data_IF_817868924438
#
_entry.id   IF_817868924438
#
_cell.length_a   1.000
_cell.length_b   1.000
_cell.length_c   1.000
_cell.angle_alpha   90.00
_cell.angle_beta   90.00
_cell.angle_gamma   90.00
#
_symmetry.space_group_name_H-M   'P 1'
#
loop_
_entity.id
_entity.type
_entity.pdbx_description
1 polymer ?
#
# COMPACT_ATOMS: atom_id res chain seq x y z
N UNK A 1 4.42 -0.82 -1.81
CA UNK A 1 5.41 -2.13 -2.19
C UNK A 1 4.74 -3.25 -1.92
N UNK A 2 4.06 -4.08 -2.49
CA UNK A 2 3.51 -5.14 -2.13
C UNK A 2 4.09 -6.76 -1.71
N UNK A 3 5.62 -6.43 -0.91
CA UNK A 3 6.16 -7.62 -1.56
C UNK A 3 5.85 -9.09 -0.60
N UNK A 4 5.47 -9.16 0.51
CA UNK A 4 5.02 -9.82 1.34
C UNK A 4 3.91 -10.58 0.66
N UNK A 5 3.37 -10.60 -0.91
CA UNK A 5 2.74 -11.14 -1.81
C UNK A 5 3.46 -11.94 -2.72
N UNK A 6 4.44 -11.12 -3.67
CA UNK A 6 5.27 -12.04 -4.39
C UNK A 6 6.46 -12.78 -3.82
N UNK A 7 6.98 -12.31 -2.45
CA UNK A 7 7.42 -13.63 -1.90
C UNK A 7 6.86 -14.92 -0.99
N UNK A 8 5.38 -15.29 -0.61
CA UNK A 8 4.22 -15.65 -0.38
C UNK A 8 3.95 -16.61 -2.09
N UNK A 9 3.38 -15.87 -2.69
CA UNK A 9 3.39 -16.42 -4.05
C UNK A 9 4.75 -17.33 -4.66
N UNK A 10 5.89 -17.19 -4.31
CA UNK A 10 7.37 -17.56 -4.85
C UNK A 10 7.43 -18.68 -3.67
N UNK A 11 7.30 -18.72 -2.25
CA UNK A 11 7.83 -20.08 -1.17
C UNK A 11 6.20 -21.09 -1.44
N UNK A 12 4.99 -20.73 -2.05
CA UNK A 12 4.07 -21.89 -2.17
C UNK A 12 4.21 -22.58 -3.64
N UNK A 13 5.01 -21.52 -4.76
CA UNK A 13 5.08 -21.97 -5.91
C UNK A 13 6.55 -23.33 -5.78
N UNK A 14 7.33 -22.73 -4.83
CA UNK A 14 8.57 -23.80 -4.61
C UNK A 14 8.66 -24.57 -3.42
N UNK A 15 7.71 -24.76 -2.72
CA UNK A 15 7.44 -25.28 -1.52
C UNK A 15 7.41 -27.02 -1.90
N UNK A 16 8.00 -27.50 -0.91
CA UNK A 16 8.04 -29.56 -1.07
C UNK A 16 6.49 -29.77 -1.15
N UNK A 17 5.41 -29.12 -0.56
CA UNK A 17 3.87 -29.46 -0.40
C UNK A 17 3.42 -27.95 -0.85
N UNK A 18 2.44 -27.77 -2.05
CA UNK A 18 1.92 -27.05 -1.62
C UNK A 18 0.73 -26.77 -0.90
N UNK A 19 0.56 -25.85 -0.32
CA UNK A 19 -0.09 -25.11 0.82
C UNK A 19 -1.49 -26.44 0.45
N UNK A 20 -2.18 -26.80 1.62
CA UNK A 20 -3.12 -27.77 2.05
C UNK A 20 -4.32 -27.59 1.02
N UNK A 21 -4.16 -27.22 0.23
CA UNK A 21 -5.69 -26.88 -0.95
C UNK A 21 -5.05 -27.03 -2.36
N UNK A 22 -3.91 -27.30 -2.70
CA UNK A 22 -3.43 -27.16 -4.35
C UNK A 22 -3.66 -26.01 -4.93
N UNK A 23 -3.59 -24.97 -4.30
CA UNK A 23 -3.85 -23.75 -5.27
C UNK A 23 -2.23 -23.28 -5.42
N UNK A 24 -2.79 -22.71 -6.98
CA UNK A 24 -1.88 -21.88 -7.78
C UNK A 24 -1.59 -19.97 -7.85
N UNK A 25 -0.83 -20.09 -6.93
CA UNK A 25 -0.95 -18.13 -7.02
C UNK A 25 -0.35 -17.65 -8.41
N UNK A 26 -1.56 -16.93 -9.35
CA UNK A 26 -1.23 -16.33 -10.24
C UNK A 26 -1.17 -15.18 -9.93
N UNK A 27 -0.26 -14.02 -10.60
CA UNK A 27 0.25 -12.68 -10.27
C UNK A 27 0.21 -11.80 -11.44
N UNK A 28 -0.66 -10.78 -11.07
CA UNK A 28 -0.63 -9.56 -11.90
C UNK A 28 -0.67 -8.41 -11.09
N UNK A 29 0.02 -7.45 -12.00
CA UNK A 29 0.57 -6.42 -11.64
C UNK A 29 -0.31 -5.19 -12.66
N UNK A 30 -0.96 -4.28 -12.10
CA UNK A 30 -1.59 -3.02 -12.74
C UNK A 30 -0.54 -1.46 -12.24
N UNK A 31 -0.81 -0.83 -12.85
CA UNK A 31 -0.38 0.66 -12.97
C UNK A 31 -1.30 1.67 -12.25
N UNK A 32 -2.41 1.59 -11.99
CA UNK A 32 -2.98 2.08 -11.44
C UNK A 32 -4.45 1.89 -10.22
N UNK A 33 -5.37 2.09 -9.67
CA UNK A 33 -6.24 1.76 -8.49
C UNK A 33 -7.49 1.43 -9.83
N UNK A 34 -7.99 2.44 -10.78
CA UNK A 34 -8.88 1.69 -11.47
C UNK A 34 -8.93 0.44 -12.26
N UNK A 35 -7.73 -0.23 -12.65
CA UNK A 35 -7.91 -1.62 -13.38
C UNK A 35 -7.32 -2.50 -12.13
N UNK A 36 -7.53 -2.14 -11.31
CA UNK A 36 -7.44 -3.36 -9.80
C UNK A 36 -8.29 -3.28 -9.46
N UNK A 37 -9.04 -2.38 -9.19
CA UNK A 37 -11.07 -2.40 -9.13
C UNK A 37 -11.74 -2.85 -10.01
N UNK A 38 -11.66 -2.68 -10.66
CA UNK A 38 -12.25 -3.24 -12.31
C UNK A 38 -12.19 -4.57 -12.76
N UNK A 39 -10.74 -5.17 -12.61
CA UNK A 39 -10.19 -6.80 -12.39
C UNK A 39 -10.64 -7.16 -11.56
N UNK A 40 -10.68 -6.73 -10.00
CA UNK A 40 -11.72 -7.48 -9.03
C UNK A 40 -12.98 -7.47 -8.60
N UNK A 41 -13.81 -6.79 -9.78
CA UNK A 41 -15.44 -6.46 -9.46
C UNK A 41 -15.74 -7.64 -10.41
N UNK A 42 -14.61 -7.23 -11.64
CA UNK A 42 -15.38 -8.42 -13.10
C UNK A 42 -14.72 -9.57 -12.72
N UNK A 43 -14.15 -10.30 -11.94
CA UNK A 43 -13.70 -11.51 -10.94
C UNK A 43 -12.74 -12.33 -12.06
N UNK A 44 -12.40 -11.21 -12.31
CA UNK A 44 -10.60 -11.54 -13.07
C UNK A 44 -9.17 -11.97 -12.01
N UNK A 45 -9.91 -10.99 -10.94
CA UNK A 45 -8.87 -11.47 -9.55
C UNK A 45 -9.87 -11.41 -8.35
N UNK A 46 -9.56 -12.66 -8.14
CA UNK A 46 -9.97 -13.37 -6.45
C UNK A 46 -9.81 -12.48 -5.56
N UNK A 47 -8.63 -11.99 -5.57
CA UNK A 47 -7.78 -11.25 -4.33
C UNK A 47 -6.81 -10.19 -4.76
N UNK A 48 -7.18 -9.07 -4.58
CA UNK A 48 -6.14 -8.11 -4.36
C UNK A 48 -5.41 -7.40 -3.24
N UNK A 49 -4.23 -6.84 -3.57
CA UNK A 49 -3.88 -5.11 -2.75
C UNK A 49 -4.52 -3.85 -2.88
N UNK A 50 -5.30 -3.35 -2.21
CA UNK A 50 -5.52 -2.35 -2.29
C UNK A 50 -5.79 -0.81 -1.32
N UNK A 51 -6.07 -0.22 -1.69
CA UNK A 51 -6.39 1.22 -0.55
C UNK A 51 -7.25 1.24 0.48
N UNK A 52 -7.15 1.04 1.46
CA UNK A 52 -8.58 0.92 2.76
C UNK A 52 -9.77 2.05 2.25
N UNK A 53 -9.24 2.93 2.16
CA UNK A 53 -10.66 4.03 1.87
C UNK A 53 -11.40 3.27 0.84
N UNK A 54 -10.11 3.25 -0.45
CA UNK A 54 -11.05 2.81 -1.81
C UNK A 54 -12.09 1.39 -1.30
N UNK A 55 -11.30 -0.05 -0.40
CA UNK A 55 -12.06 -0.66 -0.06
C UNK A 55 -13.98 -0.19 0.99
N UNK A 56 -13.53 0.82 2.09
CA UNK A 56 -14.65 1.33 2.46
C UNK A 56 -15.80 1.77 1.46
N UNK A 57 -15.13 2.61 0.87
CA UNK A 57 -16.45 3.18 -0.48
C UNK A 57 -16.96 2.20 -1.50
N UNK A 58 -16.42 1.30 -1.66
CA UNK A 58 -16.55 -0.22 -2.60
C UNK A 58 -17.01 -0.84 -1.74
N UNK A 59 -17.21 -1.23 -0.43
CA UNK A 59 -18.18 -2.00 0.67
C UNK A 59 -19.52 -1.27 0.92
N UNK A 60 -19.30 0.35 0.86
CA UNK A 60 -20.45 1.36 1.15
C UNK A 60 -21.47 1.29 -0.06
N UNK A 61 -20.71 0.95 -1.74
CA UNK A 61 -21.29 0.42 -3.06
C UNK A 61 -22.11 -0.93 -2.91
N UNK A 62 -22.00 -1.70 -1.60
CA UNK A 62 -22.36 -3.42 -1.77
C UNK A 62 -21.45 -4.07 -2.93
N UNK A 63 -20.57 -3.51 -3.02
CA UNK A 63 -19.21 -4.26 -3.70
C UNK A 63 -19.20 -5.20 -3.08
N UNK A 64 -19.23 -6.90 -2.84
CA UNK A 64 -19.00 -8.25 -2.33
C UNK A 64 -17.35 -8.92 -2.17
N UNK A 65 -17.23 -7.64 -1.30
CA UNK A 65 -15.53 -7.68 -1.10
C UNK A 65 -15.03 -7.67 0.59
N UNK A 66 -14.26 -8.45 0.90
CA UNK A 66 -13.61 -7.64 2.44
C UNK A 66 -12.36 -7.64 2.34
N UNK A 67 -11.82 -6.82 3.43
CA UNK A 67 -10.25 -6.80 3.69
C UNK A 67 -10.09 -8.36 4.61
N UNK A 68 -9.06 -8.52 4.73
CA UNK A 68 -8.85 -9.57 5.29
C UNK A 68 -7.57 -10.34 6.13
N UNK A 69 -6.91 -9.12 5.69
CA UNK A 69 -5.20 -8.47 5.99
C UNK A 69 -4.41 -7.77 5.60
N UNK A 70 -3.67 -7.25 6.47
CA UNK A 70 -2.82 -5.89 5.90
C UNK A 70 -1.83 -6.31 5.11
N UNK A 71 -1.24 -5.59 4.20
CA UNK A 71 -0.29 -5.78 3.19
C UNK A 71 1.22 -5.47 3.63
N UNK A 72 1.19 -4.24 3.96
CA UNK A 72 2.17 -3.43 4.92
C UNK A 72 2.03 -1.96 5.53
N UNK A 73 2.49 -1.66 6.17
CA UNK A 73 2.71 -0.55 6.67
C UNK A 73 3.71 0.34 6.72
N UNK A 74 3.70 1.84 6.77
CA UNK A 74 4.31 2.71 6.12
C UNK A 74 4.51 3.04 4.75
N UNK A 75 5.54 3.66 3.99
CA UNK A 75 6.19 3.58 3.07
C UNK A 75 5.37 4.49 1.87
N UNK A 76 4.34 5.61 2.69
CA UNK A 76 3.85 6.55 2.30
C UNK A 76 4.90 8.11 2.18
N UNK A 77 5.39 8.57 1.31
CA UNK A 77 6.33 9.73 1.01
C UNK A 77 5.45 11.43 0.38
N UNK A 78 6.04 12.71 1.10
CA UNK A 78 5.86 13.54 0.27
C UNK A 78 6.91 14.25 -0.16
N UNK A 79 7.45 13.94 -1.12
CA UNK A 79 8.38 14.10 -2.33
C UNK A 79 8.48 16.15 -2.59
N UNK A 80 9.42 16.58 -2.79
CA UNK A 80 10.05 17.59 -3.21
C UNK A 80 10.93 17.87 -4.13
N UNK A 81 11.51 18.70 -4.84
CA UNK A 81 12.89 18.65 -6.00
C UNK A 81 14.02 19.55 -4.80
N UNK A 82 15.08 18.92 -4.76
CA UNK A 82 16.47 18.62 -4.30
C UNK A 82 16.80 20.21 -4.47
N UNK A 83 16.33 21.01 -4.93
CA UNK A 83 16.91 22.19 -5.31
C UNK A 83 15.57 23.30 -5.29
N UNK A 84 14.37 23.25 -4.83
CA UNK A 84 13.65 23.87 -4.42
C UNK A 84 13.53 24.15 -3.21
N UNK A 85 13.04 25.34 -2.38
CA UNK A 85 13.25 26.33 -1.21
C UNK A 85 12.31 25.81 -0.57
N UNK A 86 12.07 24.19 -0.48
CA UNK A 86 11.02 24.06 0.40
C UNK A 86 11.65 23.12 1.51
N UNK A 87 11.92 23.71 2.31
CA UNK A 87 12.04 22.93 4.01
C UNK A 87 11.32 22.58 4.99
N UNK A 88 9.99 23.83 4.84
CA UNK A 88 8.90 22.99 5.91
C UNK A 88 7.56 23.15 5.08
N UNK A 89 6.67 22.31 5.77
CA UNK A 89 5.83 21.75 4.08
C UNK A 89 4.85 23.03 4.22
N UNK A 90 4.74 23.81 5.30
CA UNK A 90 4.01 25.54 5.05
C UNK A 90 4.04 26.28 3.79
N UNK A 91 5.64 25.90 3.72
CA UNK A 91 5.85 26.82 1.99
C UNK A 91 5.14 25.99 0.73
N UNK A 92 4.92 24.99 0.74
CA UNK A 92 3.46 24.20 -0.11
C UNK A 92 2.09 24.90 -0.59
N UNK A 93 1.63 26.00 0.38
CA UNK A 93 0.89 27.03 0.32
C UNK A 93 0.61 27.29 -1.59
N UNK A 94 -0.63 27.07 -2.05
CA UNK A 94 -0.91 27.61 -3.14
C UNK A 94 -0.50 27.10 -4.73
N UNK A 95 0.68 25.70 -3.51
CA UNK A 95 1.45 24.79 -4.98
C UNK A 95 0.49 23.32 -5.28
N UNK A 96 1.42 23.08 -6.36
CA UNK A 96 0.26 21.65 -6.90
C UNK A 96 1.12 20.57 -6.51
N UNK A 97 0.14 19.65 -5.71
CA UNK A 97 1.04 18.80 -4.85
C UNK A 97 -0.15 17.27 -6.08
N UNK A 98 0.53 16.55 -6.29
CA UNK A 98 -0.16 15.10 -7.00
C UNK A 98 -0.40 14.56 -5.98
N UNK A 99 -1.46 13.15 -5.95
CA UNK A 99 -1.71 12.56 -5.03
C UNK A 99 -2.13 11.19 -6.54
N UNK A 100 -2.51 9.68 -6.03
CA UNK A 100 -2.80 9.12 -6.40
C UNK A 100 -4.57 8.96 -6.49
N UNK A 101 -5.13 9.28 -5.74
CA UNK A 101 -6.33 9.11 -5.79
C UNK A 101 -6.91 10.23 -4.21
N UNK A 102 -7.91 10.76 -4.38
CA UNK A 102 -8.86 10.72 -3.25
C UNK A 102 -9.43 9.77 -2.09
N UNK A 103 -9.44 8.61 -2.76
CA UNK A 103 -9.48 7.85 -1.81
C UNK A 103 -8.52 7.14 -1.59
N UNK A 104 -7.00 7.71 -1.65
CA UNK A 104 -5.89 7.05 -1.75
C UNK A 104 -5.64 7.18 -0.26
N UNK A 105 -5.06 6.61 1.30
CA UNK A 105 -4.44 6.45 1.96
C UNK A 105 -3.63 7.27 1.94
N UNK A 106 -2.92 8.19 0.92
CA UNK A 106 -1.63 8.65 0.70
C UNK A 106 -2.19 10.60 0.75
N UNK A 107 -3.75 10.51 0.19
CA UNK A 107 -4.51 11.79 0.26
C UNK A 107 -4.72 12.25 1.42
N UNK A 108 -5.20 10.80 2.93
CA UNK A 108 -5.41 11.20 4.07
C UNK A 108 -4.26 11.91 4.54
N UNK A 109 -3.05 11.19 4.72
CA UNK A 109 -1.44 11.14 4.68
C UNK A 109 -1.12 12.40 4.54
N UNK A 110 -1.52 13.58 3.14
CA UNK A 110 -1.06 14.83 2.94
C UNK A 110 -2.17 15.43 3.92
N UNK A 111 -3.33 15.26 3.52
CA UNK A 111 -4.55 15.96 4.57
C UNK A 111 -4.16 16.52 6.23
N UNK A 112 -3.39 15.10 6.93
CA UNK A 112 -2.57 15.40 8.26
C UNK A 112 -1.98 16.35 7.97
N UNK A 113 -0.89 16.44 7.08
CA UNK A 113 0.28 17.14 6.89
C UNK A 113 -0.42 18.71 7.11
N UNK A 114 -1.26 19.10 6.60
CA UNK A 114 -2.04 19.89 5.88
C UNK A 114 -2.48 20.51 7.07
N UNK A 115 -3.27 19.56 7.64
CA UNK A 115 -3.69 20.16 9.34
C UNK A 115 -2.86 20.48 10.31
N UNK A 116 -2.04 20.07 10.46
CA UNK A 116 -0.25 20.30 11.20
C UNK A 116 0.09 21.45 11.35
N UNK A 117 -0.09 22.25 10.12
CA UNK A 117 0.29 23.45 9.34
C UNK A 117 -0.94 24.58 9.36
N UNK A 118 -2.19 24.39 10.14
CA UNK A 118 -3.09 24.97 10.23
C UNK A 118 -3.79 25.24 8.72
N UNK A 119 -3.55 24.44 7.52
CA UNK A 119 -3.89 24.63 6.36
C UNK A 119 -5.09 23.31 6.06
N UNK A 120 -5.49 23.67 4.65
CA UNK A 120 -6.12 22.78 4.46
C UNK A 120 -6.29 21.93 2.22
N UNK A 121 -7.07 21.50 2.08
CA UNK A 121 -7.19 21.60 0.36
C UNK A 121 -7.47 22.51 -0.44
N UNK A 122 -7.73 23.71 0.36
CA UNK A 122 -8.19 24.34 -0.18
C UNK A 122 -6.74 25.73 -0.39
N UNK A 123 -5.55 25.60 0.38
CA UNK A 123 -4.59 26.11 0.56
C UNK A 123 -3.44 25.61 -0.43
N UNK A 124 -4.03 24.68 -1.37
CA UNK A 124 -3.53 23.92 -2.22
C UNK A 124 -4.02 23.31 -3.45
N UNK A 125 -3.04 23.07 -4.59
CA UNK A 125 -3.80 22.60 -6.05
C UNK A 125 -3.86 21.29 -6.25
N UNK A 126 -4.65 20.13 -5.53
CA UNK A 126 -4.55 19.06 -5.49
C UNK A 126 -4.81 18.51 -7.06
N UNK A 127 -3.47 17.88 -7.54
CA UNK A 127 -3.67 16.54 -9.07
C UNK A 127 -3.78 15.65 -8.69
N UNK A 128 -4.79 14.80 -9.36
CA UNK A 128 -4.82 13.02 -9.32
C UNK A 128 -4.11 13.20 -10.81
N UNK A 129 -3.23 11.86 -10.17
CA UNK A 129 -2.38 11.06 -11.93
C UNK A 129 -2.06 9.81 -10.81
N UNK A 130 -1.64 9.18 -11.86
CA UNK A 130 -0.77 7.59 -11.64
C UNK A 130 0.33 7.73 -10.76
N UNK A 131 0.68 7.09 -9.92
CA UNK A 131 1.63 6.75 -9.07
C UNK A 131 3.33 6.96 -9.78
N UNK A 132 2.93 6.04 -11.08
CA UNK A 132 4.26 6.05 -12.20
C UNK A 132 4.84 7.20 -12.86
N UNK A 133 4.00 8.27 -12.84
CA UNK A 133 4.47 9.32 -13.61
C UNK A 133 4.75 10.53 -12.52
N UNK A 134 4.14 10.80 -11.36
CA UNK A 134 4.63 11.16 -10.65
C UNK A 134 6.05 12.05 -9.94
N UNK A 135 7.00 11.22 -10.40
CA UNK A 135 8.49 11.44 -10.74
C UNK A 135 9.10 12.53 -11.71
N UNK A 136 8.47 11.85 -12.92
CA UNK A 136 8.64 12.58 -14.21
C UNK A 136 7.89 13.68 -13.98
N UNK A 137 7.15 13.99 -13.30
CA UNK A 137 5.65 14.98 -13.66
C UNK A 137 6.67 16.00 -12.32
N UNK A 138 7.07 15.21 -11.09
CA UNK A 138 7.90 16.15 -10.18
C UNK A 138 9.41 17.08 -11.02
N UNK A 139 9.92 16.34 -11.29
CA UNK A 139 11.40 16.77 -12.72
C UNK A 139 11.03 17.61 -13.49
N UNK A 140 9.93 17.34 -13.97
CA UNK A 140 9.57 18.44 -15.38
C UNK A 140 8.66 19.81 -14.61
N UNK A 141 8.88 19.79 -13.16
CA UNK A 141 8.12 20.74 -12.38
C UNK A 141 6.56 20.83 -12.99
N UNK A 142 5.84 19.80 -13.13
CA UNK A 142 4.75 19.90 -13.77
C UNK A 142 3.68 19.83 -11.98
N UNK A 143 4.27 19.79 -11.12
CA UNK A 143 4.08 19.76 -9.94
C UNK A 143 5.32 19.92 -8.94
N UNK A 144 4.61 20.84 -7.69
CA UNK A 144 5.98 21.27 -6.95
C UNK A 144 6.16 19.69 -5.62
N UNK A 145 5.26 19.01 -5.70
CA UNK A 145 5.42 18.45 -4.69
C UNK A 145 4.39 16.96 -5.27
N UNK A 146 4.37 15.64 -4.59
CA UNK A 146 3.68 14.57 -4.62
C UNK A 146 3.82 13.92 -3.39
N UNK A 147 2.51 13.58 -3.10
CA UNK A 147 2.46 12.17 -1.99
C UNK A 147 1.97 11.00 -2.84
N UNK A 148 2.94 9.86 -2.87
CA UNK A 148 2.47 8.61 -2.62
C UNK A 148 3.23 7.49 -2.16
N UNK A 149 3.05 6.48 -2.18
CA UNK A 149 3.93 5.00 -1.70
C UNK A 149 4.87 4.92 -2.79
N UNK A 150 5.49 4.31 -1.48
CA UNK A 150 7.24 3.39 -2.44
C UNK A 150 7.12 2.70 -3.87
N UNK A 151 7.58 2.29 -4.59
CA UNK A 151 8.68 2.99 -4.29
C UNK A 151 9.30 4.30 -5.51
N UNK A 152 7.65 5.04 -5.75
CA UNK A 152 8.11 6.02 -6.18
C UNK A 152 8.69 7.39 -6.09
N UNK A 153 8.78 7.48 -4.46
CA UNK A 153 9.38 8.59 -3.71
C UNK A 153 11.32 8.26 -4.01
N UNK A 154 11.55 7.02 -3.68
CA UNK A 154 12.97 6.16 -3.50
C UNK A 154 13.55 6.35 -5.40
N UNK A 155 12.44 5.78 -6.01
CA UNK A 155 13.13 6.29 -7.99
C UNK A 155 13.18 7.97 -7.72
N UNK A 156 12.42 8.87 -7.51
CA UNK A 156 13.06 10.06 -7.54
C UNK A 156 14.19 10.64 -6.95
N UNK A 157 14.14 10.15 -5.46
CA UNK A 157 15.55 10.48 -4.53
C UNK A 157 16.69 9.49 -4.95
N UNK A 158 16.70 8.54 -5.28
CA UNK A 158 18.06 7.57 -6.02
C UNK A 158 18.37 8.03 -6.67
N UNK A 159 17.62 9.01 -7.63
CA UNK A 159 18.13 9.88 -9.18
C UNK A 159 18.34 11.27 -8.60
N UNK A 160 18.79 11.77 -7.84
CA UNK A 160 19.52 12.75 -7.03
C UNK A 160 18.34 13.91 -7.20
N UNK A 161 17.41 13.82 -8.04
CA UNK A 161 16.82 15.17 -7.77
C UNK A 161 15.36 15.79 -6.90
N UNK A 162 15.22 14.78 -6.36
CA UNK A 162 14.08 14.91 -5.38
C UNK A 162 14.87 14.52 -3.98
N UNK A 163 13.91 14.76 -2.85
CA UNK A 163 14.09 14.79 -1.23
C UNK A 163 12.36 13.99 -0.70
N UNK A 164 12.67 13.64 0.25
CA UNK A 164 11.37 13.77 0.89
C UNK A 164 10.83 15.12 1.82
N UNK A 165 10.02 15.33 1.88
CA UNK A 165 9.59 16.68 2.98
C UNK A 165 8.57 15.98 4.09
N UNK A 166 8.47 15.03 3.85
CA UNK A 166 7.66 14.17 4.93
C UNK A 166 7.44 12.60 4.83
N UNK A 167 7.67 12.13 5.78
CA UNK A 167 7.07 10.38 5.74
C UNK A 167 6.66 9.62 6.61
N UNK A 168 5.66 8.91 6.05
CA UNK A 168 4.71 8.47 7.34
C UNK A 168 5.89 7.37 8.45
N UNK A 169 6.81 7.00 8.60
CA UNK A 169 7.48 6.93 9.40
C UNK A 169 7.42 7.73 10.88
N UNK A 170 7.65 8.84 9.98
CA UNK A 170 8.10 9.62 10.76
C UNK A 170 6.57 10.42 11.51
N UNK A 171 5.34 10.68 10.79
CA UNK A 171 4.29 11.33 10.66
C UNK A 171 3.47 10.82 11.43
N UNK A 172 3.62 9.88 11.01
CA UNK A 172 2.03 8.35 11.27
C UNK A 172 2.35 7.09 11.23
N UNK A 173 2.69 6.45 12.85
CA UNK A 173 3.78 5.24 12.94
C UNK A 173 2.56 4.07 12.49
N UNK A 174 1.58 4.44 12.82
CA UNK A 174 0.25 3.27 13.03
C UNK A 174 -0.59 3.33 10.95
N UNK A 175 0.63 3.53 9.88
CA UNK A 175 -0.02 4.26 8.59
C UNK A 175 -0.44 2.67 7.98
N UNK A 176 -1.49 2.59 7.69
CA UNK A 176 -1.81 1.04 7.05
C UNK A 176 -1.80 1.53 5.19
N UNK A 177 -0.87 1.32 5.07
CA UNK A 177 -0.41 1.31 2.84
C UNK A 177 -1.86 0.72 2.64
N UNK A 178 -1.23 -0.80 2.47
CA UNK A 178 -2.63 -1.32 1.49
C UNK A 178 -2.99 -2.61 2.67
N UNK A 179 -4.00 -3.09 2.04
CA UNK A 179 -4.81 -4.25 2.59
C UNK A 179 -4.96 -5.66 1.45
N UNK A 180 -5.15 -6.21 2.17
CA UNK A 180 -5.57 -7.86 1.25
C UNK A 180 -6.99 -7.59 1.41
N UNK A 181 -7.58 -7.69 0.24
CA UNK A 181 -8.93 -7.60 -0.37
C UNK A 181 -9.11 -8.89 -0.95
N UNK A 182 -10.26 -9.34 -0.36
CA UNK A 182 -10.96 -10.99 -1.57
C UNK A 182 -12.49 -10.62 -1.57
N UNK A 183 -12.56 -11.34 -3.00
CA UNK A 183 -14.41 -11.67 -3.12
C UNK A 183 -14.73 -12.13 -2.05
N UNK A 184 -15.99 -11.72 -1.31
CA UNK A 184 -16.77 -12.96 -0.85
C UNK A 184 -17.55 -13.82 -1.21
N UNK A 185 -17.70 -14.05 -2.77
CA UNK A 185 -17.83 -15.14 -3.42
C UNK A 185 -16.53 -16.85 -2.88
N UNK A 186 -14.68 -15.68 -3.25
CA UNK A 186 -14.37 -16.79 -2.70
C UNK A 186 -14.34 -17.57 -1.33
N UNK A 187 -14.29 -16.37 -0.35
CA UNK A 187 -14.77 -16.68 1.32
C UNK A 187 -15.73 -17.29 1.54
N UNK A 188 -16.67 -17.77 0.76
CA UNK A 188 -17.91 -18.61 0.62
C UNK A 188 -17.38 -19.94 0.24
N UNK A 189 -17.27 -19.81 -1.06
CA UNK A 189 -16.95 -21.19 -1.57
C UNK A 189 -15.38 -21.88 -1.61
N UNK A 190 -14.51 -21.19 -1.00
CA UNK A 190 -12.75 -21.39 -0.36
C UNK A 190 -12.19 -21.04 0.67
N UNK A 191 -13.07 -21.30 1.95
CA UNK A 191 -12.63 -20.41 2.58
C UNK A 191 -11.23 -20.48 3.10
N UNK A 192 -10.56 -21.84 3.22
CA UNK A 192 -9.73 -22.83 3.05
C UNK A 192 -8.22 -21.92 2.37
N UNK A 193 -8.45 -21.75 1.43
CA UNK A 193 -7.53 -20.77 0.26
C UNK A 193 -7.25 -19.49 0.68
N UNK A 194 -8.57 -18.73 1.35
CA UNK A 194 -8.47 -17.50 1.71
C UNK A 194 -7.36 -17.44 2.90
N UNK A 195 -7.54 -18.76 3.86
CA UNK A 195 -7.07 -18.44 5.13
C UNK A 195 -5.27 -19.05 4.32
N UNK A 196 -5.16 -19.97 3.71
CA UNK A 196 -3.56 -20.18 3.31
C UNK A 196 -2.56 -18.41 3.02
N UNK A 197 -3.46 -18.02 1.91
CA UNK A 197 -3.55 -16.79 1.21
C UNK A 197 -3.02 -15.82 2.70
N UNK A 198 -3.75 -15.81 3.34
CA UNK A 198 -2.93 -15.31 4.55
C UNK A 198 -2.33 -15.62 5.20
N UNK A 199 -1.91 -16.69 5.61
CA UNK A 199 -0.98 -17.37 6.41
C UNK A 199 0.53 -17.17 5.62
N UNK A 200 0.59 -17.11 4.10
CA UNK A 200 1.84 -17.01 3.38
C UNK A 200 2.01 -15.85 3.55
N UNK A 201 0.79 -15.04 3.50
CA UNK A 201 0.96 -12.94 3.41
C UNK A 201 1.56 -13.14 4.74
N UNK A 202 0.92 -12.91 5.86
CA UNK A 202 1.56 -13.13 7.32
C UNK A 202 3.12 -13.51 7.60
N UNK A 203 3.07 -15.01 6.64
CA UNK A 203 4.69 -15.19 7.08
C UNK A 203 5.43 -14.83 6.04
N UNK A 204 5.48 -14.26 5.10
CA UNK A 204 6.20 -13.68 4.43
C UNK A 204 6.38 -12.28 4.91
N UNK A 205 5.42 -11.31 5.52
CA UNK A 205 5.65 -10.11 6.10
C UNK A 205 6.81 -10.08 7.39
N UNK A 206 6.11 -11.50 8.31
CA UNK A 206 7.00 -11.83 9.39
C UNK A 206 8.91 -12.00 8.72
N UNK A 207 9.11 -12.87 7.81
CA UNK A 207 10.17 -13.31 7.38
C UNK A 207 10.75 -11.88 6.81
N UNK A 208 10.08 -10.86 6.03
CA UNK A 208 11.22 -9.81 5.98
C UNK A 208 11.39 -8.94 6.57
N UNK A 209 10.86 -8.93 7.81
CA UNK A 209 11.39 -7.94 9.17
C UNK A 209 12.18 -8.72 10.09
N UNK A 210 12.68 -10.46 9.81
CA UNK A 210 13.02 -10.90 10.77
C UNK A 210 15.08 -10.52 10.33
N UNK A 211 15.09 -10.29 9.32
CA UNK A 211 16.72 -10.01 9.33
C UNK A 211 17.19 -9.21 7.78
N UNK A 212 17.77 -8.26 7.60
CA UNK A 212 18.45 -7.57 6.22
C UNK A 212 18.60 -9.18 4.83
N UNK A 213 19.30 -9.81 5.16
CA UNK A 213 19.47 -10.63 4.10
C UNK A 213 17.89 -11.24 3.81
N UNK A 214 17.24 -11.38 3.97
CA UNK A 214 15.45 -11.13 3.41
C UNK A 214 15.03 -10.75 3.20
N UNK A 215 15.12 -9.18 2.99
CA UNK A 215 15.04 -7.94 2.13
C UNK A 215 15.91 -8.12 1.38
N UNK A 216 17.32 -8.56 1.02
CA UNK A 216 17.84 -8.49 -0.28
C UNK A 216 17.46 -9.76 -0.79
N UNK A 217 17.22 -11.38 -0.33
CA UNK A 217 16.12 -12.19 -1.32
C UNK A 217 14.92 -11.18 -2.12
N UNK A 218 14.21 -10.49 -1.22
CA UNK A 218 12.89 -9.96 -1.58
C UNK A 218 12.96 -8.88 -2.64
N UNK A 219 14.14 -8.12 -2.52
CA UNK A 219 14.69 -7.39 -3.96
C UNK A 219 14.94 -8.26 -4.97
N UNK A 220 15.59 -9.37 -4.88
CA UNK A 220 16.11 -10.13 -5.99
C UNK A 220 14.31 -10.84 -6.80
N UNK A 221 13.65 -11.43 -5.82
CA UNK A 221 12.34 -11.22 -6.80
C UNK A 221 11.41 -9.92 -6.92
N UNK A 222 11.54 -9.21 -6.15
CA UNK A 222 10.70 -7.89 -6.55
C UNK A 222 11.31 -7.40 -8.18
N UNK A 223 12.20 -7.79 -8.66
CA UNK A 223 13.01 -7.49 -9.92
C UNK A 223 12.59 -8.11 -11.32
N UNK A 224 12.14 -9.45 -10.71
CA UNK A 224 11.51 -10.43 -11.91
C UNK A 224 10.31 -10.05 -12.56
N UNK A 225 9.92 -10.08 -14.03
CA UNK A 225 9.14 -9.35 -14.86
C UNK A 225 7.97 -10.09 -14.43
N UNK A 226 7.89 -11.26 -13.93
CA UNK A 226 6.63 -12.11 -13.20
C UNK A 226 6.35 -11.41 -12.02
N UNK A 227 6.58 -10.51 -11.51
CA UNK A 227 6.39 -9.98 -10.14
C UNK A 227 6.21 -7.97 -10.18
N UNK A 228 7.21 -7.32 -9.76
CA UNK A 228 7.20 -6.28 -9.81
C UNK A 228 7.52 -5.63 -10.77
N UNK A 229 8.43 -6.57 -11.56
CA UNK A 229 9.82 -5.38 -12.33
C UNK A 229 10.41 -4.63 -12.64
N UNK A 230 10.96 -3.78 -11.42
CA UNK A 230 11.25 -3.12 -10.73
C UNK A 230 13.15 -3.34 -10.43
N UNK A 231 13.66 -2.11 -10.94
CA UNK A 231 15.08 -1.37 -10.84
C UNK A 231 15.38 -2.39 -9.54
N UNK A 232 16.39 -3.46 -9.29
CA UNK A 232 16.64 -3.86 -8.04
C UNK A 232 17.30 -3.06 -7.15
N UNK A 233 17.64 -1.86 -7.61
CA UNK A 233 18.50 -0.53 -7.39
C UNK A 233 17.61 0.26 -6.85
N UNK A 234 16.59 0.26 -6.87
CA UNK A 234 15.39 1.40 -6.63
C UNK A 234 14.94 0.85 -5.23
N UNK A 235 14.58 -0.56 -5.56
CA UNK A 235 13.85 -1.27 -3.91
C UNK A 235 14.73 -1.67 -3.45
N UNK A 236 16.23 -2.34 -3.59
CA UNK A 236 17.31 -2.27 -2.49
C UNK A 236 17.26 -0.43 -1.36
N UNK A 237 17.15 0.40 -2.55
CA UNK A 237 17.32 1.52 -1.60
C UNK A 237 16.05 1.98 -0.32
N UNK A 238 14.63 1.10 -0.96
CA UNK A 238 13.48 1.26 -0.12
C UNK A 238 13.85 0.20 1.25
N UNK A 239 14.37 -0.03 0.97
CA UNK A 239 14.52 -1.35 2.04
C UNK A 239 15.86 -0.78 3.17
N UNK A 240 16.53 0.00 2.90
CA UNK A 240 17.74 0.43 3.44
C UNK A 240 17.85 1.97 3.57
N UNK A 241 16.89 2.51 3.71
CA UNK A 241 17.19 4.20 3.46
C UNK A 241 15.77 4.76 3.92
N UNK A 242 15.26 5.28 4.83
CA UNK A 242 15.99 3.90 6.32
C UNK A 242 15.24 2.49 5.75
N UNK A 243 15.74 1.76 7.01
CA UNK A 243 14.97 0.63 6.63
C UNK A 243 14.34 -0.09 7.30
N UNK A 244 13.22 0.76 7.90
CA UNK A 244 11.63 1.03 8.18
C UNK A 244 10.67 2.03 7.74
N UNK A 245 11.49 2.75 6.41
CA UNK A 245 10.72 3.24 5.64
C UNK A 245 9.38 2.41 4.73
N UNK A 246 9.27 1.14 4.68
CA UNK A 246 8.53 0.17 4.76
C UNK A 246 8.69 -1.01 5.52
N UNK A 247 7.56 -1.12 6.14
CA UNK A 247 7.45 -2.64 7.10
C UNK A 247 6.23 -3.38 6.99
N UNK A 248 6.80 -4.63 7.09
CA UNK A 248 6.02 -5.83 6.98
C UNK A 248 6.02 -6.50 8.02
N UNK A 249 6.51 -6.74 9.16
CA UNK A 249 6.44 -7.64 10.41
C UNK A 249 4.79 -7.26 10.70
N UNK A 250 4.13 -6.53 11.06
CA UNK A 250 3.12 -6.21 11.77
C UNK A 250 2.02 -6.06 11.05
N UNK A 251 1.10 -6.88 10.61
CA UNK A 251 0.33 -7.22 9.93
C UNK A 251 -1.08 -7.42 10.64
N UNK A 252 -1.02 -7.25 12.11
CA UNK A 252 -2.28 -7.17 13.06
C UNK A 252 -3.61 -6.30 12.17
N UNK A 253 -4.37 -6.68 12.79
CA UNK A 253 -5.61 -5.84 11.63
C UNK A 253 -6.33 -5.30 13.49
N UNK A 254 -6.27 -3.93 13.34
CA UNK A 254 -6.25 -3.41 14.36
C UNK A 254 -7.28 -2.75 14.57
N UNK A 255 -9.00 -2.53 15.21
CA UNK A 255 -10.40 -1.63 14.99
C UNK A 255 -9.97 -0.51 14.60
N UNK A 256 -9.31 0.29 15.85
CA UNK A 256 -8.71 1.41 16.20
C UNK A 256 -8.59 2.18 14.71
N UNK A 257 -7.15 1.48 14.16
CA UNK A 257 -6.80 2.14 12.85
C UNK A 257 -8.01 2.52 11.69
N UNK A 258 -8.64 1.22 11.58
CA UNK A 258 -9.67 1.64 10.80
C UNK A 258 -10.88 2.51 10.67
N UNK A 259 -11.07 2.05 12.28
CA UNK A 259 -11.59 3.85 12.98
C UNK A 259 -11.40 5.07 12.88
N UNK A 260 -10.02 4.82 12.81
CA UNK A 260 -9.35 6.33 12.12
C UNK A 260 -9.57 6.33 10.99
N UNK A 261 -9.06 5.30 9.99
CA UNK A 261 -9.09 5.88 8.62
C UNK A 261 -10.65 6.02 8.08
N UNK A 262 -11.29 5.46 8.47
CA UNK A 262 -13.26 5.91 8.44
C UNK A 262 -13.48 7.58 9.04
N UNK A 263 -13.12 7.91 10.29
CA UNK A 263 -13.15 9.01 10.53
C UNK A 263 -12.09 10.20 9.53
N UNK A 264 -11.10 9.79 9.29
CA UNK A 264 -10.37 10.97 8.26
C UNK A 264 -11.17 11.23 6.64
N UNK A 265 -11.46 9.99 6.43
CA UNK A 265 -12.27 9.62 5.28
C UNK A 265 -13.30 10.71 4.90
N UNK A 266 -14.26 10.31 5.79
CA UNK A 266 -15.18 11.33 6.22
C UNK A 266 -15.42 12.29 6.18
N UNK A 267 -14.00 13.10 6.81
CA UNK A 267 -13.78 14.38 7.18
C UNK A 267 -12.77 15.50 5.87
N UNK A 268 -12.43 13.96 4.66
CA UNK A 268 -12.30 14.32 3.73
C UNK A 268 -13.20 14.26 2.32
N UNK A 269 -14.31 14.18 2.94
CA UNK A 269 -15.52 14.56 1.94
C UNK A 269 -16.08 12.96 1.26
N UNK A 270 -14.85 11.55 1.39
CA UNK A 270 -14.78 10.53 0.33
C UNK A 270 -15.81 9.50 0.93
N UNK A 271 -15.79 9.46 2.12
CA UNK A 271 -17.22 8.83 2.53
C UNK A 271 -18.31 9.51 3.39
N UNK A 272 -19.29 9.34 2.71
CA UNK A 272 -20.66 10.10 3.49
C UNK A 272 -21.04 10.08 5.08
N UNK A 273 -20.90 8.64 5.30
CA UNK A 273 -21.36 8.32 6.86
C UNK A 273 -20.59 6.98 7.26
N UNK A 274 -20.38 7.24 8.35
CA UNK A 274 -19.53 5.92 9.17
C UNK A 274 -20.25 4.39 8.87
N UNK A 275 -19.16 3.50 8.37
CA UNK A 275 -19.55 2.08 7.61
C UNK A 275 -19.42 1.27 8.57
N UNK A 276 -20.31 0.22 9.02
CA UNK A 276 -19.63 -0.51 10.21
C UNK A 276 -18.73 -1.67 10.03
N UNK A 277 -17.62 -1.51 10.66
CA UNK A 277 -15.89 -2.27 9.98
C UNK A 277 -16.52 -3.54 9.76
N UNK A 278 -17.80 -4.28 10.29
CA UNK A 278 -17.71 -5.51 9.79
C UNK A 278 -18.21 -5.73 8.25
N UNK A 279 -18.42 -4.53 7.87
CA UNK A 279 -18.98 -4.51 6.32
C UNK A 279 -17.93 -4.44 5.24
N UNK A 280 -16.82 -3.95 6.19
CA UNK A 280 -15.65 -3.85 4.99
C UNK A 280 -14.74 -4.59 5.19
N UNK A 281 -14.71 -5.28 6.27
CA UNK A 281 -13.23 -6.23 6.88
C UNK A 281 -14.17 -7.53 7.56
N UNK A 282 -13.37 -8.45 7.25
CA UNK A 282 -13.08 -9.77 8.41
C UNK A 282 -11.87 -10.21 8.26
N UNK A 283 -12.06 -10.11 9.74
CA UNK A 283 -10.59 -10.17 10.20
C UNK A 283 -10.51 -11.58 11.31
N UNK A 284 -11.58 -12.59 10.67
CA UNK A 284 -11.51 -13.76 11.30
C UNK A 284 -10.12 -14.34 10.50
N UNK A 285 -9.65 -14.24 9.22
CA UNK A 285 -8.66 -14.94 8.91
C UNK A 285 -7.07 -14.51 9.68
N UNK A 286 -6.93 -13.19 10.04
CA UNK A 286 -6.06 -12.59 10.63
C UNK A 286 -5.79 -13.22 11.89
N UNK A 287 -6.95 -13.19 12.52
CA UNK A 287 -7.11 -13.78 14.02
C UNK A 287 -6.30 -15.06 14.20
N UNK A 288 -6.64 -15.75 12.78
CA UNK A 288 -6.48 -17.49 13.00
C UNK A 288 -5.57 -17.49 12.30
N UNK A 289 -4.56 -16.63 12.04
CA UNK A 289 -3.60 -16.96 10.63
C UNK A 289 -2.40 -17.44 11.71
N UNK A 290 -2.06 -18.98 11.24
CA UNK A 290 -0.56 -19.68 11.47
C UNK A 290 0.03 -18.90 10.65
N UNK A 291 1.13 -18.21 10.64
CA UNK A 291 2.00 -17.24 9.72
C UNK A 291 3.02 -18.54 9.26
N UNK A 292 3.34 -18.84 7.68
CA UNK A 292 3.45 -19.88 7.04
C UNK A 292 5.12 -19.72 7.27
N UNK A 293 5.93 -20.84 6.77
CA UNK A 293 7.32 -20.66 7.02
C UNK A 293 7.57 -20.52 5.70
N UNK A 294 8.26 -19.71 5.24
CA UNK A 294 9.16 -18.66 4.00
C UNK A 294 10.29 -19.20 4.10
N UNK A 295 10.35 -20.14 2.66
CA UNK A 295 11.82 -20.61 2.62
C UNK A 295 12.13 -20.21 1.08
N UNK A 296 13.38 -19.32 1.29
CA UNK A 296 13.31 -18.65 0.01
C UNK A 296 15.40 -18.43 -0.24
#
# INVERSE_FOLDING_TARGET
LTLPVACAARAAANGPQPAAGAFQYQYSKYNGWPEVKESLMAGRLQAAFMLAPLVMDLADKKIPIKIVSLGHRSGAVIMVRTDSPYEHFRQLAGKRIAIPSRFAVDYLFLRKMLAQENMTTADVQIMEMAPADMPAALYANAVEAYCTGEPFGAAAQSAGYAKPLRMTRDEWRNYICCVLTVREELIHENPAMVQDLVNYVQGAGAWLDTQQENRNKAVAIAAKREFFNQDPKIIRFVMENPTDRVTYGDLRMIRSEFDELMQLSIDAGTIKHPIPYETYVNDTFAKNSVAAKIDL
#
